data_IF_062209586578
#
_entry.id   IF_062209586578
#
_cell.length_a   1.000
_cell.length_b   1.000
_cell.length_c   1.000
_cell.angle_alpha   90.00
_cell.angle_beta   90.00
_cell.angle_gamma   90.00
#
_symmetry.space_group_name_H-M   'P 1'
#
loop_
_entity.id
_entity.type
_entity.pdbx_description
1 polymer ?
#
# COMPACT_ATOMS: atom_id res chain seq x y z
N UNK A 1 8.49 13.26 75.72
CA UNK A 1 9.73 14.30 74.81
C UNK A 1 11.02 13.36 74.45
N UNK A 2 11.07 13.09 72.93
CA UNK A 2 10.88 13.42 71.96
C UNK A 2 10.81 12.50 70.77
N UNK A 3 10.05 12.40 70.06
CA UNK A 3 9.88 11.60 68.84
C UNK A 3 11.27 11.38 67.70
N UNK A 4 11.29 9.99 67.71
CA UNK A 4 12.33 9.71 66.40
C UNK A 4 11.80 9.05 65.24
N UNK A 5 11.42 9.96 64.59
CA UNK A 5 10.91 9.87 62.76
C UNK A 5 11.91 9.10 62.29
N UNK A 6 11.20 8.11 61.78
CA UNK A 6 11.32 7.97 60.09
C UNK A 6 12.21 7.81 59.38
N UNK A 7 13.46 6.60 59.27
CA UNK A 7 14.28 6.47 58.54
C UNK A 7 13.64 4.98 57.33
N UNK A 8 12.61 5.30 56.76
CA UNK A 8 12.02 4.32 55.87
C UNK A 8 12.85 4.99 54.76
N UNK A 9 14.09 4.31 54.41
CA UNK A 9 15.23 4.36 52.96
C UNK A 9 13.89 4.16 51.94
N UNK A 10 13.07 4.88 51.28
CA UNK A 10 13.22 4.55 50.00
C UNK A 10 13.98 4.95 48.92
N UNK A 11 14.63 3.89 48.62
CA UNK A 11 15.26 3.08 47.68
C UNK A 11 14.35 3.51 46.20
N UNK A 12 14.42 4.50 45.87
CA UNK A 12 13.49 4.97 44.54
C UNK A 12 14.44 4.73 43.35
N UNK A 13 14.64 3.04 43.06
CA UNK A 13 15.26 2.72 42.07
C UNK A 13 14.70 3.67 40.93
N UNK A 14 15.43 4.76 40.64
CA UNK A 14 15.12 5.40 39.04
C UNK A 14 15.95 4.38 38.09
N UNK A 15 14.42 3.28 37.60
CA UNK A 15 14.64 2.71 36.38
C UNK A 15 14.70 3.48 35.30
N UNK A 16 15.41 3.95 34.78
CA UNK A 16 15.88 4.73 33.37
C UNK A 16 15.23 3.94 32.52
N UNK A 17 14.23 3.88 32.12
CA UNK A 17 13.99 3.18 31.11
C UNK A 17 14.75 3.76 29.29
N UNK A 18 16.21 3.72 29.12
CA UNK A 18 16.30 4.30 27.93
C UNK A 18 15.83 3.10 27.11
N UNK A 19 14.60 3.90 25.99
CA UNK A 19 14.01 3.43 25.11
C UNK A 19 15.37 3.57 24.11
N UNK A 20 15.99 2.80 24.14
CA UNK A 20 17.28 2.45 22.80
C UNK A 20 16.14 2.55 21.78
N UNK A 21 16.30 4.41 20.99
CA UNK A 21 15.66 4.44 19.72
C UNK A 21 16.17 3.49 18.78
N UNK A 22 15.04 2.46 17.95
CA UNK A 22 15.34 1.73 17.24
C UNK A 22 15.78 2.57 15.90
N UNK A 23 16.84 3.01 15.79
CA UNK A 23 17.20 4.20 14.60
C UNK A 23 17.04 2.68 13.36
N UNK A 24 15.45 2.37 13.12
CA UNK A 24 15.70 1.86 11.20
C UNK A 24 16.13 2.47 10.38
N UNK A 25 17.04 1.92 9.80
CA UNK A 25 17.96 2.68 9.08
C UNK A 25 17.03 2.03 7.45
N UNK A 26 16.21 3.39 7.56
CA UNK A 26 14.82 3.38 6.48
C UNK A 26 15.71 3.75 5.21
N UNK A 27 15.83 3.00 4.11
CA UNK A 27 16.71 3.57 3.11
C UNK A 27 15.91 4.87 2.14
N UNK A 28 16.43 5.86 2.53
CA UNK A 28 16.13 7.19 1.12
C UNK A 28 15.71 6.43 -0.07
N UNK A 29 14.99 6.76 -0.92
CA UNK A 29 14.81 6.60 -2.06
C UNK A 29 14.56 7.98 -3.49
N UNK A 30 15.37 8.13 -4.12
CA UNK A 30 15.51 9.04 -5.25
C UNK A 30 13.90 9.09 -5.62
N UNK A 31 13.25 10.02 -5.80
CA UNK A 31 11.96 10.29 -6.79
C UNK A 31 11.64 11.63 -7.48
N UNK A 32 11.06 11.03 -8.92
CA UNK A 32 10.70 12.21 -9.76
C UNK A 32 8.95 12.14 -9.82
N UNK A 33 8.47 13.62 -8.98
CA UNK A 33 7.04 13.43 -8.86
C UNK A 33 6.39 15.29 -9.80
N UNK A 34 5.29 14.62 -10.47
CA UNK A 34 4.98 15.31 -11.57
C UNK A 34 3.54 15.57 -10.91
N UNK A 35 3.36 16.66 -10.40
CA UNK A 35 2.29 17.90 -9.79
C UNK A 35 1.28 17.84 -10.45
N UNK A 36 -0.26 17.86 -10.45
CA UNK A 36 -1.86 18.05 -11.21
C UNK A 36 -1.08 19.57 -12.00
N UNK A 37 -0.83 20.48 -11.39
CA UNK A 37 -0.32 21.73 -12.17
C UNK A 37 0.99 21.60 -13.16
N UNK A 38 1.26 20.67 -13.47
CA UNK A 38 2.59 20.82 -13.92
C UNK A 38 3.94 20.93 -13.53
N UNK A 39 4.20 20.60 -12.07
CA UNK A 39 5.20 21.55 -11.51
C UNK A 39 5.96 19.59 -11.52
N UNK A 40 7.56 19.96 -11.81
CA UNK A 40 8.28 18.47 -11.24
C UNK A 40 9.03 18.67 -10.42
N UNK A 41 8.77 17.89 -9.69
CA UNK A 41 10.20 18.19 -8.40
C UNK A 41 10.93 16.38 -8.28
N UNK A 42 12.05 16.91 -8.32
CA UNK A 42 13.05 15.95 -7.83
C UNK A 42 13.16 15.92 -6.12
N UNK A 43 13.31 14.77 -5.52
CA UNK A 43 13.70 15.05 -4.40
C UNK A 43 13.78 13.73 -4.19
N UNK A 44 14.06 13.24 -2.55
CA UNK A 44 14.33 11.49 -1.49
C UNK A 44 13.05 11.73 -0.78
N UNK A 45 12.27 11.06 -1.27
CA UNK A 45 11.26 10.23 -0.08
C UNK A 45 12.15 9.75 1.26
N UNK A 46 11.27 9.66 2.34
CA UNK A 46 12.01 10.04 3.21
C UNK A 46 10.89 8.08 3.97
N UNK A 47 11.37 6.89 3.20
CA UNK A 47 10.63 5.47 4.18
C UNK A 47 11.25 5.25 5.31
N UNK A 48 10.49 5.12 6.31
CA UNK A 48 9.31 3.20 6.24
C UNK A 48 8.64 2.86 7.27
N UNK A 49 7.81 2.47 7.10
CA UNK A 49 7.16 1.80 5.54
C UNK A 49 6.35 3.09 5.28
N UNK A 50 6.60 3.33 3.93
CA UNK A 50 5.58 4.05 2.73
C UNK A 50 4.22 4.24 3.01
N UNK A 51 3.78 4.06 4.29
CA UNK A 51 2.35 4.35 4.48
C UNK A 51 1.51 4.80 3.24
N UNK A 52 1.23 3.79 2.29
CA UNK A 52 0.01 4.63 0.80
C UNK A 52 -1.40 4.88 1.16
N UNK A 53 -1.64 4.14 2.45
CA UNK A 53 -3.02 4.87 3.37
C UNK A 53 -3.09 6.05 3.51
N UNK A 54 -2.15 7.02 3.90
CA UNK A 54 -1.76 8.32 4.07
C UNK A 54 -2.49 9.20 2.84
N UNK A 55 -3.08 10.39 3.36
CA UNK A 55 -3.31 11.51 2.16
C UNK A 55 -2.09 12.03 1.60
N UNK A 56 -0.83 11.98 2.14
CA UNK A 56 0.06 12.45 1.75
C UNK A 56 1.20 12.09 1.44
N UNK A 57 2.44 12.08 1.22
CA UNK A 57 3.81 11.74 1.14
C UNK A 57 4.57 12.51 1.70
N UNK A 58 6.06 12.07 2.18
CA UNK A 58 6.97 12.87 2.85
C UNK A 58 7.99 12.96 1.82
N UNK A 59 8.73 14.09 2.23
CA UNK A 59 9.98 14.38 0.76
C UNK A 59 10.81 15.31 1.72
N UNK A 60 12.15 14.65 1.18
CA UNK A 60 13.19 15.72 2.26
C UNK A 60 13.45 16.83 0.84
N UNK A 61 13.94 18.06 1.18
CA UNK A 61 13.63 19.48 0.53
C UNK A 61 15.26 20.11 1.31
N UNK A 62 16.02 19.95 0.81
CA UNK A 62 17.19 20.01 1.57
C UNK A 62 17.46 19.75 3.14
N UNK A 63 17.06 19.82 4.11
CA UNK A 63 17.47 19.49 5.58
C UNK A 63 16.11 19.19 6.01
N UNK A 64 15.07 20.01 5.09
CA UNK A 64 13.73 20.05 6.13
C UNK A 64 12.56 19.01 5.10
N UNK A 65 11.73 18.72 6.29
CA UNK A 65 10.96 17.13 5.67
C UNK A 65 9.66 17.91 5.48
N UNK A 66 8.92 17.84 3.72
CA UNK A 66 7.38 18.69 3.32
C UNK A 66 7.02 17.46 3.33
N UNK A 67 5.35 17.77 3.50
CA UNK A 67 4.03 16.48 3.03
C UNK A 67 3.11 17.38 1.78
N UNK A 68 3.26 16.21 0.53
CA UNK A 68 2.89 16.64 -0.65
C UNK A 68 1.46 16.00 -0.73
N UNK A 69 0.45 16.54 -0.64
CA UNK A 69 -0.90 16.07 -0.56
C UNK A 69 -1.08 14.85 -2.16
N UNK A 70 -1.37 13.30 -2.01
CA UNK A 70 -1.40 12.70 -2.65
C UNK A 70 -2.62 13.48 -3.79
N UNK A 71 -3.41 13.52 -3.52
CA UNK A 71 -4.15 14.44 -4.66
C UNK A 71 -3.65 15.65 -5.28
N UNK A 72 -2.69 15.93 -5.04
CA UNK A 72 -1.76 17.14 -5.87
C UNK A 72 -0.61 16.41 -6.77
N UNK A 73 -0.75 15.11 -6.74
CA UNK A 73 0.39 14.27 -7.60
C UNK A 73 -0.49 13.63 -8.53
N UNK A 74 0.10 13.75 -10.07
CA UNK A 74 -0.37 12.90 -10.95
C UNK A 74 0.35 11.62 -10.98
N UNK A 75 1.75 11.92 -11.52
CA UNK A 75 2.49 10.78 -11.74
C UNK A 75 3.67 10.97 -10.61
N UNK A 76 4.34 9.49 -10.47
CA UNK A 76 5.67 9.88 -9.40
C UNK A 76 6.63 8.66 -9.97
N UNK A 77 7.73 8.87 -10.00
CA UNK A 77 9.26 7.72 -10.64
C UNK A 77 9.79 7.64 -9.11
N UNK A 78 10.23 6.09 -8.50
CA UNK A 78 10.47 5.73 -8.04
C UNK A 78 11.70 4.61 -8.35
N UNK A 79 12.88 4.58 -8.20
CA UNK A 79 13.77 4.24 -8.59
C UNK A 79 13.25 3.56 -10.23
N UNK A 80 12.79 2.46 -10.10
CA UNK A 80 12.48 1.64 -11.30
C UNK A 80 10.84 1.66 -11.73
N UNK A 81 10.26 2.13 -10.52
CA UNK A 81 8.90 1.63 -10.40
C UNK A 81 8.06 3.24 -11.07
N UNK A 82 6.90 3.02 -11.84
CA UNK A 82 6.53 4.31 -11.55
C UNK A 82 4.71 4.40 -11.05
N UNK A 83 4.34 5.52 -10.57
CA UNK A 83 3.17 5.50 -9.56
C UNK A 83 2.16 6.65 -10.13
N UNK A 84 0.67 6.32 -10.30
CA UNK A 84 0.05 6.90 -10.91
C UNK A 84 -1.32 7.10 -9.80
N UNK A 85 -2.18 8.52 -9.89
CA UNK A 85 -2.61 8.83 -9.07
C UNK A 85 -4.58 8.44 -9.90
N UNK A 86 -4.97 7.74 -9.21
CA UNK A 86 -6.72 7.13 -10.03
C UNK A 86 -7.72 7.21 -8.93
N UNK A 87 -8.82 7.39 -9.92
CA UNK A 87 -9.78 7.09 -8.73
C UNK A 87 -10.16 5.45 -8.54
N UNK A 88 -11.20 5.29 -8.01
CA UNK A 88 -10.48 3.53 -7.70
C UNK A 88 -12.58 3.12 -7.15
N UNK A 89 -12.75 2.14 -7.69
CA UNK A 89 -14.10 2.08 -6.96
C UNK A 89 -13.79 1.30 -5.20
N UNK A 90 -15.40 1.45 -4.70
CA UNK A 90 -14.98 0.39 -3.41
C UNK A 90 -14.38 -0.76 -3.68
N UNK A 91 -14.63 -1.72 -2.37
CA UNK A 91 -14.36 -3.01 -3.09
C UNK A 91 -15.86 -3.76 -2.90
N UNK A 92 -17.07 -3.18 -3.03
CA UNK A 92 -18.48 -3.36 -3.09
C UNK A 92 -18.50 -3.26 -5.13
N UNK A 93 -17.71 -2.66 -5.42
CA UNK A 93 -17.99 -1.59 -7.02
C UNK A 93 -19.29 -0.52 -6.58
N UNK A 94 -19.81 -0.75 -5.90
CA UNK A 94 -21.04 0.42 -5.54
C UNK A 94 -20.51 1.84 -6.28
N UNK A 95 -19.22 2.24 -5.86
CA UNK A 95 -19.04 3.99 -5.87
C UNK A 95 -17.66 4.26 -5.85
N UNK A 96 -17.42 5.39 -6.83
CA UNK A 96 -16.23 5.74 -6.90
C UNK A 96 -15.40 6.04 -5.19
N UNK A 97 -14.55 6.19 -4.63
CA UNK A 97 -13.99 6.41 -3.70
C UNK A 97 -13.62 7.87 -3.64
N UNK A 98 -13.91 8.70 -2.79
CA UNK A 98 -13.88 10.33 -2.88
C UNK A 98 -12.37 10.68 -3.10
N UNK A 99 -11.44 9.60 -2.27
CA UNK A 99 -9.98 9.76 -2.32
C UNK A 99 -9.37 9.41 -3.61
N UNK A 100 -8.79 9.78 -4.56
CA UNK A 100 -7.71 9.12 -5.36
C UNK A 100 -6.61 7.86 -4.88
N UNK A 101 -6.44 7.20 -5.40
CA UNK A 101 -4.90 6.54 -4.46
C UNK A 101 -3.85 6.58 -5.80
N UNK A 102 -2.52 6.74 -4.85
CA UNK A 102 -1.19 6.70 -6.17
C UNK A 102 -1.03 5.08 -5.97
N UNK A 103 -1.62 4.78 -6.96
CA UNK A 103 -1.20 3.25 -7.26
C UNK A 103 0.60 2.90 -8.17
N UNK A 104 0.76 2.10 -8.01
CA UNK A 104 1.96 1.46 -8.92
C UNK A 104 1.47 0.76 -9.97
N UNK A 105 1.69 1.08 -11.07
CA UNK A 105 1.83 0.85 -12.66
C UNK A 105 3.00 -0.60 -12.68
N UNK A 106 1.73 -1.86 -12.99
CA UNK A 106 2.17 -2.84 -12.99
C UNK A 106 2.50 -3.28 -14.25
N UNK A 107 1.30 -3.45 -15.54
CA UNK A 107 1.39 -3.23 -16.81
C UNK A 107 0.09 -2.38 -17.86
N UNK A 108 0.73 -2.24 -18.61
CA UNK A 108 -0.44 -0.94 -19.56
C UNK A 108 -0.84 -1.75 -21.01
N UNK A 109 -1.39 -1.48 -21.19
CA UNK A 109 -2.29 -2.11 -22.05
C UNK A 109 -4.13 -1.92 -22.62
N UNK A 110 -4.96 -2.93 -23.19
CA UNK A 110 -5.94 -2.95 -23.15
C UNK A 110 -7.14 -2.69 -21.72
N UNK A 111 -6.45 -2.93 -20.96
CA UNK A 111 -6.36 -3.32 -19.58
C UNK A 111 -5.06 -2.84 -18.88
N UNK A 112 -4.94 -1.73 -18.08
CA UNK A 112 -3.89 -1.56 -17.63
C UNK A 112 -4.66 -2.39 -15.68
N UNK A 113 -2.69 -2.53 -15.60
CA UNK A 113 -3.05 -3.27 -13.92
C UNK A 113 -2.34 -2.27 -12.94
N UNK A 114 -2.92 -2.11 -11.80
CA UNK A 114 -2.13 -1.23 -10.85
C UNK A 114 -1.97 -1.92 -9.78
N UNK A 115 -0.92 -1.60 -8.92
CA UNK A 115 -0.97 -2.46 -7.49
C UNK A 115 -1.03 -1.55 -6.84
N UNK A 116 -1.73 -1.60 -5.35
CA UNK A 116 -1.30 -0.63 -3.86
C UNK A 116 -0.92 -1.51 -3.23
N UNK A 117 -0.15 -1.28 -2.50
CA UNK A 117 0.96 -2.01 -0.88
C UNK A 117 0.57 -1.60 0.76
N UNK A 118 0.10 -2.31 1.03
CA UNK A 118 -0.28 -1.98 2.26
C UNK A 118 1.02 -2.96 3.47
N UNK A 119 1.14 -1.57 4.56
CA UNK A 119 1.78 -3.11 5.87
C UNK A 119 0.82 -2.80 6.77
N UNK A 120 0.10 -3.94 6.76
CA UNK A 120 -0.30 -4.71 8.43
C UNK A 120 0.34 -4.91 9.11
N UNK A 121 -0.21 -4.67 10.75
CA UNK A 121 0.63 -4.56 11.82
C UNK A 121 -0.53 -5.86 12.40
N UNK A 122 0.04 -7.11 12.30
CA UNK A 122 -0.68 -7.95 13.46
C UNK A 122 -0.19 -8.83 14.48
N UNK A 123 -0.78 -9.21 15.15
CA UNK A 123 -0.50 -9.83 16.73
C UNK A 123 0.32 -10.87 16.43
N UNK A 124 1.29 -11.21 16.83
CA UNK A 124 2.21 -12.33 17.05
C UNK A 124 1.99 -13.73 17.29
N UNK A 125 1.34 -14.77 17.19
CA UNK A 125 0.82 -15.48 17.66
C UNK A 125 1.27 -16.36 18.78
N UNK A 126 2.87 -16.01 19.13
CA UNK A 126 3.68 -16.68 20.05
C UNK A 126 3.98 -15.35 20.82
N UNK A 127 3.55 -14.37 21.05
CA UNK A 127 3.86 -13.19 21.50
C UNK A 127 5.38 -12.88 21.33
N UNK A 128 5.99 -12.54 20.53
CA UNK A 128 7.35 -11.73 20.31
C UNK A 128 7.17 -10.33 19.92
N UNK A 129 5.67 -9.70 20.28
CA UNK A 129 5.61 -8.59 19.35
C UNK A 129 4.95 -8.33 18.09
N UNK A 130 4.80 -7.51 17.52
CA UNK A 130 3.53 -7.44 16.39
C UNK A 130 4.47 -7.95 15.18
N UNK A 131 3.80 -8.48 14.56
CA UNK A 131 4.42 -9.03 12.89
C UNK A 131 4.14 -7.50 11.66
N UNK A 132 4.87 -7.97 11.16
CA UNK A 132 4.35 -6.36 9.81
C UNK A 132 4.20 -7.03 8.38
N UNK A 133 3.04 -7.58 8.10
CA UNK A 133 2.85 -8.27 6.72
C UNK A 133 2.69 -7.26 5.73
N UNK A 134 3.84 -7.42 4.52
CA UNK A 134 3.11 -6.59 3.69
C UNK A 134 2.27 -7.61 2.73
N UNK A 135 1.54 -6.23 2.20
CA UNK A 135 -0.23 -7.48 1.57
C UNK A 135 -0.47 -6.21 0.19
N UNK A 136 -0.35 -6.94 -1.15
CA UNK A 136 -0.97 -6.01 -1.75
C UNK A 136 -2.70 -6.33 -2.58
N UNK A 137 -2.86 -5.43 -3.13
CA UNK A 137 -4.03 -4.78 -3.88
C UNK A 137 -4.05 -4.36 -5.12
N UNK A 138 -4.74 -5.66 -5.95
CA UNK A 138 -4.56 -5.32 -7.29
C UNK A 138 -5.54 -4.58 -8.00
N UNK A 139 -5.77 -3.88 -8.90
CA UNK A 139 -6.54 -2.79 -9.40
C UNK A 139 -6.78 -2.73 -11.12
N UNK A 140 -8.11 -3.48 -12.18
CA UNK A 140 -7.71 -3.10 -12.84
C UNK A 140 -8.58 -1.74 -13.66
N UNK A 141 -8.25 -0.86 -15.15
CA UNK A 141 -9.12 -0.52 -15.37
C UNK A 141 -8.76 -0.34 -17.38
N UNK A 142 -9.64 -0.38 -17.78
CA UNK A 142 -10.11 -0.29 -19.16
C UNK A 142 -9.75 1.02 -19.38
N UNK A 143 -9.88 1.66 -20.60
CA UNK A 143 -9.80 3.09 -21.19
C UNK A 143 -11.14 3.43 -21.09
N UNK A 144 -12.04 2.79 -21.38
CA UNK A 144 -13.71 3.17 -20.83
C UNK A 144 -14.11 3.41 -19.66
N UNK A 145 -13.30 3.18 -18.30
CA UNK A 145 -13.45 3.00 -17.48
C UNK A 145 -13.31 4.07 -15.99
N UNK A 146 -14.16 5.12 -15.84
CA UNK A 146 -13.99 5.76 -15.16
C UNK A 146 -12.99 6.21 -13.75
N UNK A 147 -12.60 4.70 -13.39
CA UNK A 147 -11.96 4.59 -12.09
C UNK A 147 -11.30 3.03 -12.70
N UNK A 148 -10.45 2.31 -11.65
CA UNK A 148 -10.12 1.01 -11.66
C UNK A 148 -10.77 0.62 -10.41
N UNK A 149 -11.34 -0.50 -11.22
CA UNK A 149 -11.97 -1.64 -10.45
C UNK A 149 -10.84 -2.50 -9.89
N UNK A 150 -11.07 -2.95 -8.32
CA UNK A 150 -10.44 -4.13 -7.12
C UNK A 150 -10.72 -5.22 -7.81
N UNK A 151 -9.80 -6.14 -8.02
CA UNK A 151 -9.91 -7.52 -8.71
C UNK A 151 -9.07 -8.77 -7.70
N UNK A 152 -8.34 -8.18 -6.71
CA UNK A 152 -7.91 -9.14 -5.95
C UNK A 152 -7.19 -8.01 -4.40
N UNK A 153 -7.11 -8.73 -3.62
CA UNK A 153 -7.32 -8.12 -2.31
C UNK A 153 -6.13 -9.12 -1.69
N UNK A 154 -5.11 -9.25 -1.18
CA UNK A 154 -4.43 -10.46 -0.29
C UNK A 154 -4.78 -10.40 0.73
N UNK A 155 -5.73 -10.21 1.58
CA UNK A 155 -6.43 -10.17 3.03
C UNK A 155 -6.43 -11.85 3.61
N UNK A 156 -5.76 -11.90 4.56
CA UNK A 156 -5.95 -12.85 5.49
C UNK A 156 -6.49 -14.80 4.69
N UNK A 157 -5.98 -15.81 5.50
CA UNK A 157 -5.22 -16.74 5.36
C UNK A 157 -6.05 -17.98 4.59
N UNK A 158 -7.31 -17.42 4.71
CA UNK A 158 -8.37 -18.84 4.18
C UNK A 158 -9.01 -19.19 2.86
N UNK A 159 -8.80 -17.91 2.24
CA UNK A 159 -9.53 -17.78 0.82
C UNK A 159 -9.07 -16.93 -0.26
N UNK A 160 -7.95 -16.62 -0.08
CA UNK A 160 -7.69 -15.68 -1.11
C UNK A 160 -8.02 -16.20 -2.77
N UNK A 161 -8.09 -17.47 -3.28
CA UNK A 161 -8.25 -17.97 -4.17
C UNK A 161 -9.77 -17.53 -4.46
N UNK A 162 -11.00 -17.79 -3.94
CA UNK A 162 -12.50 -17.32 -4.35
C UNK A 162 -12.17 -15.97 -4.51
N UNK A 163 -11.67 -15.35 -3.53
CA UNK A 163 -11.46 -13.40 -3.89
C UNK A 163 -11.41 -13.16 -4.87
N UNK A 164 -10.21 -13.88 -5.22
CA UNK A 164 -9.56 -13.55 -6.98
C UNK A 164 -10.71 -13.59 -7.89
N UNK A 165 -11.08 -14.95 -7.76
CA UNK A 165 -11.78 -15.61 -8.98
C UNK A 165 -13.43 -14.96 -8.43
N UNK A 166 -13.86 -14.66 -7.59
CA UNK A 166 -15.18 -13.81 -7.59
C UNK A 166 -14.77 -12.26 -8.57
N UNK A 167 -14.22 -11.65 -8.01
CA UNK A 167 -14.12 -10.25 -8.61
C UNK A 167 -12.98 -10.57 -9.78
N UNK A 168 -12.13 -11.07 -10.52
CA UNK A 168 -11.57 -11.03 -11.50
C UNK A 168 -12.66 -11.69 -12.43
N UNK A 169 -12.61 -12.81 -12.32
CA UNK A 169 -13.91 -13.71 -13.32
C UNK A 169 -15.14 -12.38 -13.98
N UNK A 170 -15.73 -11.67 -12.74
CA UNK A 170 -16.70 -10.88 -13.26
C UNK A 170 -15.96 -9.60 -13.85
N UNK A 171 -14.96 -9.33 -13.46
CA UNK A 171 -14.39 -8.10 -14.67
C UNK A 171 -13.78 -8.51 -15.55
N UNK A 172 -13.20 -9.37 -15.89
CA UNK A 172 -12.91 -10.07 -17.59
C UNK A 172 -13.79 -11.31 -18.06
N UNK A 173 -15.12 -11.03 -17.47
CA UNK A 173 -16.72 -11.58 -18.36
C UNK A 173 -17.19 -11.21 -19.52
N UNK A 174 -15.81 -10.47 -20.16
CA UNK A 174 -15.76 -10.15 -22.02
C UNK A 174 -15.26 -11.04 -22.71
N UNK A 175 -14.12 -11.66 -21.96
CA UNK A 175 -13.15 -12.52 -21.98
C UNK A 175 -13.47 -14.15 -21.45
N UNK A 176 -13.99 -15.50 -22.66
CA UNK A 176 -14.62 -16.39 -22.07
C UNK A 176 -13.35 -17.21 -21.47
N UNK A 177 -12.26 -17.48 -22.26
CA UNK A 177 -11.10 -18.23 -22.10
C UNK A 177 -10.40 -18.15 -20.68
N UNK A 178 -10.08 -16.60 -20.35
CA UNK A 178 -9.65 -16.08 -19.43
C UNK A 178 -10.56 -16.40 -18.27
N UNK A 179 -11.72 -15.95 -18.05
CA UNK A 179 -12.85 -16.33 -17.21
C UNK A 179 -13.06 -17.41 -16.75
N UNK A 180 -12.73 -18.84 -17.75
CA UNK A 180 -12.58 -19.99 -17.56
C UNK A 180 -11.74 -20.29 -16.78
N UNK A 181 -10.24 -19.98 -16.86
CA UNK A 181 -9.20 -20.44 -16.56
C UNK A 181 -9.09 -19.74 -14.79
N UNK A 182 -10.09 -18.75 -15.10
CA UNK A 182 -10.02 -18.04 -13.43
C UNK A 182 -11.14 -18.85 -12.72
N UNK A 183 -12.13 -19.56 -13.01
CA UNK A 183 -13.63 -20.14 -12.76
C UNK A 183 -12.90 -22.05 -12.21
N UNK A 184 -12.03 -22.08 -13.39
CA UNK A 184 -11.56 -23.37 -12.87
C UNK A 184 -9.84 -23.57 -11.97
N UNK A 185 -9.41 -22.33 -11.74
CA UNK A 185 -8.31 -22.02 -10.72
C UNK A 185 -7.23 -22.74 -11.65
N UNK A 186 -7.19 -22.61 -13.07
CA UNK A 186 -6.03 -22.46 -13.85
C UNK A 186 -4.89 -21.62 -13.91
N UNK A 187 -5.77 -20.13 -13.26
CA UNK A 187 -4.95 -18.65 -13.15
C UNK A 187 -5.92 -18.86 -11.01
N UNK A 188 -4.82 -18.50 -11.08
CA UNK A 188 -5.00 -17.81 -9.18
C UNK A 188 -4.64 -16.53 -9.29
N UNK A 189 -4.93 -16.07 -7.76
CA UNK A 189 -4.46 -14.71 -7.32
C UNK A 189 -3.17 -14.63 -7.40
N UNK A 190 -2.46 -15.41 -7.69
CA UNK A 190 -0.83 -15.35 -7.80
C UNK A 190 -0.62 -14.68 -9.21
N UNK A 191 -1.64 -15.19 -10.12
CA UNK A 191 -1.27 -15.39 -11.63
C UNK A 191 -1.78 -14.18 -12.02
N UNK A 192 -2.04 -13.15 -11.15
CA UNK A 192 -2.69 -11.58 -11.74
C UNK A 192 -2.08 -10.58 -12.54
N UNK A 193 -0.89 -10.91 -12.86
CA UNK A 193 -0.40 -10.22 -13.72
C UNK A 193 -0.30 -11.08 -15.15
N UNK A 194 -0.08 -12.10 -15.01
CA UNK A 194 -0.66 -13.23 -16.27
C UNK A 194 -1.75 -13.09 -17.13
N UNK A 195 -2.41 -13.27 -16.04
CA UNK A 195 -4.11 -12.93 -16.66
C UNK A 195 -3.94 -11.31 -17.52
N UNK A 196 -3.97 -10.19 -16.85
CA UNK A 196 -3.99 -9.44 -17.63
C UNK A 196 -2.98 -9.20 -18.82
N UNK A 197 -1.45 -9.67 -18.69
CA UNK A 197 -0.94 -9.79 -19.72
C UNK A 197 -1.64 -10.56 -20.98
N UNK A 198 -2.22 -11.69 -20.44
CA UNK A 198 -3.09 -12.89 -21.62
C UNK A 198 -3.99 -11.62 -21.78
N UNK A 199 -5.08 -11.30 -20.91
CA UNK A 199 -6.28 -10.65 -21.95
C UNK A 199 -5.29 -9.42 -22.71
N UNK A 200 -4.27 -8.74 -22.40
CA UNK A 200 -3.76 -7.35 -23.55
C UNK A 200 -3.46 -7.60 -24.97
N UNK A 201 -2.95 -9.11 -25.22
CA UNK A 201 -3.03 -9.68 -26.17
C UNK A 201 -3.95 -9.81 -27.05
#
# INVERSE_FOLDING_TARGET
>A
MKKYILASLLFIGCIIFSFAQVHTNSKALSAKIIMTSGEVLETTLIPFPIKFDLNYIKVKEGDRIRKIKKKNIEKMFVENDVYVNKNVYSPSGKRILKNKKLLRVVVLGKVNLYCDTYTVQEPDPFANGPIFFKRNVYYCQKDSEDAATMIHYDFDNFNKNDGFKTAAANYFSDNESITEKIKNETFTYKDVVAVVEEYNK
#
